data_IF_913861387974
#
_entry.id   IF_913861387974
#
_cell.length_a   1.000
_cell.length_b   1.000
_cell.length_c   1.000
_cell.angle_alpha   90.00
_cell.angle_beta   90.00
_cell.angle_gamma   90.00
#
_symmetry.space_group_name_H-M   'P 1'
#
loop_
_entity.id
_entity.type
_entity.pdbx_description
1 polymer ?
#
# COMPACT_ATOMS: atom_id res chain seq x y z
N UNK A 1 19.98 3.15 -16.80
CA UNK A 1 20.47 3.92 -15.99
C UNK A 1 22.00 3.49 -15.36
N UNK A 2 22.45 4.23 -15.16
CA UNK A 2 24.22 3.68 -14.54
C UNK A 2 23.36 3.10 -12.69
N UNK A 3 24.31 2.52 -12.19
CA UNK A 3 23.68 1.60 -10.99
C UNK A 3 23.51 2.23 -9.97
N UNK A 4 24.38 3.37 -9.66
CA UNK A 4 24.36 4.41 -8.54
C UNK A 4 23.59 5.12 -8.87
N UNK A 5 23.10 5.50 -10.08
CA UNK A 5 21.44 6.19 -10.13
C UNK A 5 20.18 5.72 -10.15
N UNK A 6 20.42 4.23 -10.21
CA UNK A 6 19.28 3.35 -9.85
C UNK A 6 18.97 3.16 -8.64
N UNK A 7 20.74 2.61 -7.77
CA UNK A 7 20.26 2.47 -6.25
C UNK A 7 19.75 3.46 -5.74
N UNK A 8 20.25 4.80 -5.52
CA UNK A 8 19.12 6.12 -5.22
C UNK A 8 18.08 5.57 -5.37
N UNK A 9 17.44 5.28 -6.47
CA UNK A 9 15.75 5.12 -6.45
C UNK A 9 15.25 4.42 -4.93
N UNK A 10 15.62 3.07 -4.91
CA UNK A 10 15.63 2.27 -3.88
C UNK A 10 15.92 3.25 -2.24
N UNK A 11 17.03 4.44 -2.04
CA UNK A 11 16.99 5.04 -0.98
C UNK A 11 16.20 6.10 -0.64
N UNK A 12 15.30 6.66 -1.91
CA UNK A 12 14.65 7.98 -2.02
C UNK A 12 12.98 7.33 -1.74
N UNK A 13 13.04 6.01 -2.56
CA UNK A 13 11.76 5.79 -1.82
C UNK A 13 11.07 5.14 -0.47
N UNK A 14 12.66 4.71 0.01
CA UNK A 14 12.23 4.46 1.37
C UNK A 14 12.19 5.62 2.29
N UNK A 15 13.41 6.69 2.24
CA UNK A 15 13.40 7.72 2.73
C UNK A 15 11.77 8.76 2.68
N UNK A 16 11.46 8.25 1.80
CA UNK A 16 10.57 9.05 1.27
C UNK A 16 9.17 8.76 2.98
N UNK A 17 8.79 7.37 2.74
CA UNK A 17 8.39 6.75 3.86
C UNK A 17 8.19 7.07 4.93
N UNK A 18 7.32 6.94 6.06
CA UNK A 18 7.39 7.39 7.53
C UNK A 18 8.12 6.90 7.90
N UNK A 19 8.73 7.50 9.11
CA UNK A 19 9.86 7.06 10.17
C UNK A 19 9.11 5.51 10.72
N UNK A 20 7.77 5.38 10.75
CA UNK A 20 7.48 4.47 11.08
C UNK A 20 7.71 2.65 10.39
N UNK A 21 7.73 3.31 9.23
CA UNK A 21 8.27 2.52 7.77
C UNK A 21 9.70 2.21 7.71
N UNK A 22 10.36 3.02 8.05
CA UNK A 22 11.77 3.60 7.64
C UNK A 22 12.55 2.70 9.39
N UNK A 23 11.91 2.82 10.35
CA UNK A 23 12.30 2.00 11.60
C UNK A 23 11.85 0.49 11.17
N UNK A 24 10.94 0.25 10.86
CA UNK A 24 10.26 -1.51 10.44
C UNK A 24 11.23 -2.01 9.71
N UNK A 25 11.68 -1.37 8.14
CA UNK A 25 12.82 -1.76 7.39
C UNK A 25 13.95 -2.08 8.40
N UNK A 26 14.74 -1.05 9.03
CA UNK A 26 15.76 -1.23 10.09
C UNK A 26 15.90 -2.74 10.88
N UNK A 27 14.77 -2.80 11.11
CA UNK A 27 14.48 -4.38 11.78
C UNK A 27 14.37 -5.23 11.14
N UNK A 28 13.51 -5.13 10.02
CA UNK A 28 13.72 -6.48 8.94
C UNK A 28 15.06 -6.62 8.56
N UNK A 29 16.37 -5.73 8.59
CA UNK A 29 17.26 -5.82 8.34
C UNK A 29 18.11 -6.52 9.20
N UNK A 30 17.73 -5.78 10.69
CA UNK A 30 18.54 -6.37 11.96
C UNK A 30 17.98 -8.03 11.87
N UNK A 31 16.42 -8.38 11.84
CA UNK A 31 16.36 -10.11 11.82
C UNK A 31 17.06 -10.55 11.15
N UNK A 32 17.16 -10.08 9.52
CA UNK A 32 17.53 -11.45 8.31
C UNK A 32 19.29 -11.23 8.86
N UNK A 33 19.75 -10.45 9.47
CA UNK A 33 21.18 -10.56 9.80
C UNK A 33 21.88 -9.68 8.83
N UNK A 34 21.02 -9.06 7.91
CA UNK A 34 21.76 -7.65 7.15
C UNK A 34 22.65 -6.55 7.83
N UNK A 35 22.32 -6.49 8.91
CA UNK A 35 22.51 -5.48 9.66
C UNK A 35 22.86 -5.61 11.48
N UNK A 36 23.70 -4.62 11.94
CA UNK A 36 24.20 -5.40 13.29
C UNK A 36 24.84 -4.39 13.96
N UNK A 37 24.27 -4.38 15.34
CA UNK A 37 24.48 -3.05 16.64
C UNK A 37 25.75 -3.51 17.26
N UNK A 38 25.83 -4.72 17.15
CA UNK A 38 27.06 -5.40 18.11
C UNK A 38 28.40 -5.71 17.33
N UNK A 39 29.43 -4.31 18.17
CA UNK A 39 30.75 -4.04 17.20
C UNK A 39 31.24 -5.77 17.17
N UNK A 40 31.35 -6.62 18.16
CA UNK A 40 31.29 -8.12 17.91
C UNK A 40 30.46 -8.94 16.60
N UNK A 41 31.54 -9.39 16.24
CA UNK A 41 30.86 -10.45 14.87
C UNK A 41 30.01 -11.39 15.66
N UNK A 42 28.80 -12.11 15.04
CA UNK A 42 28.15 -13.09 15.74
C UNK A 42 28.35 -14.22 14.70
N UNK A 43 28.25 -15.60 15.12
CA UNK A 43 28.25 -16.75 14.02
C UNK A 43 26.96 -16.75 13.05
N UNK A 44 26.01 -15.90 13.47
CA UNK A 44 25.36 -15.69 12.44
C UNK A 44 25.39 -14.38 11.26
N UNK A 45 26.05 -14.03 11.56
CA UNK A 45 26.64 -12.63 10.87
C UNK A 45 27.74 -13.45 9.56
N UNK A 46 26.96 -12.65 8.20
CA UNK A 46 27.57 -13.11 6.85
C UNK A 46 29.14 -11.87 6.47
N UNK A 47 29.86 -11.93 5.40
CA UNK A 47 30.63 -11.21 5.55
C UNK A 47 30.07 -9.91 5.22
N UNK A 48 28.87 -9.64 4.28
CA UNK A 48 28.40 -8.30 3.92
C UNK A 48 27.25 -7.86 5.26
N UNK A 49 27.44 -8.25 6.30
CA UNK A 49 26.74 -7.79 7.56
C UNK A 49 27.80 -6.54 7.81
N UNK A 50 26.63 -5.46 7.99
CA UNK A 50 27.30 -3.99 8.02
C UNK A 50 26.44 -4.14 9.39
N UNK A 51 27.81 -2.98 10.17
CA UNK A 51 27.78 -2.44 11.73
C UNK A 51 27.22 -1.08 11.53
N UNK A 52 26.50 -0.39 12.63
CA UNK A 52 25.75 0.72 12.64
C UNK A 52 26.32 0.77 14.74
N UNK A 53 26.68 1.96 14.69
CA UNK A 53 27.45 2.23 16.32
C UNK A 53 25.39 2.79 16.84
N UNK A 54 24.40 2.49 16.24
CA UNK A 54 22.73 3.54 16.38
C UNK A 54 22.36 2.79 16.16
N UNK A 55 20.93 2.79 16.86
CA UNK A 55 19.81 2.55 16.22
C UNK A 55 18.59 3.57 15.60
N UNK A 56 19.38 4.60 16.59
CA UNK A 56 18.79 5.67 16.05
C UNK A 56 18.71 6.66 14.81
N UNK A 57 19.61 6.28 14.14
CA UNK A 57 19.55 6.88 12.87
C UNK A 57 19.65 5.60 11.62
N UNK A 58 17.91 5.08 11.87
CA UNK A 58 17.15 5.09 10.57
C UNK A 58 17.25 5.36 9.50
N UNK A 59 17.92 6.60 9.05
CA UNK A 59 17.64 7.30 7.95
C UNK A 59 19.32 7.08 7.48
N UNK A 60 20.00 7.34 8.38
CA UNK A 60 21.91 6.83 8.19
C UNK A 60 21.74 5.76 7.31
N UNK A 61 21.12 4.55 8.35
CA UNK A 61 21.21 3.01 7.96
C UNK A 61 20.56 2.77 6.27
N UNK A 62 19.40 3.37 6.70
CA UNK A 62 19.18 3.02 4.70
C UNK A 62 19.58 4.18 3.98
N UNK A 63 20.33 4.84 4.08
CA UNK A 63 20.94 5.69 2.83
C UNK A 63 22.00 4.40 2.35
N UNK A 64 22.52 3.99 3.59
CA UNK A 64 23.99 3.26 3.21
C UNK A 64 23.79 2.04 2.69
N UNK A 65 22.55 1.51 3.06
CA UNK A 65 22.77 -0.13 2.88
C UNK A 65 21.62 -0.19 1.41
N UNK A 66 20.62 1.02 1.12
CA UNK A 66 19.75 0.95 0.00
C UNK A 66 20.96 1.38 -1.22
N UNK A 67 21.83 2.31 -1.04
CA UNK A 67 22.84 2.87 -2.14
C UNK A 67 23.89 1.61 -2.18
N UNK A 68 23.16 0.54 -1.60
CA UNK A 68 24.41 -0.89 -1.97
C UNK A 68 23.88 -2.05 -2.50
N UNK A 69 24.48 -2.18 -3.53
CA UNK A 69 24.21 -3.92 -4.79
C UNK A 69 23.93 -4.91 -3.51
N UNK A 70 24.43 -5.41 -2.85
CA UNK A 70 24.49 -6.64 -1.64
C UNK A 70 22.96 -6.61 -1.14
N UNK A 71 22.51 -5.27 -0.92
CA UNK A 71 20.72 -5.00 -0.27
C UNK A 71 20.05 -4.88 -2.00
N UNK A 72 20.54 -4.97 -2.67
CA UNK A 72 19.08 -4.78 -3.56
C UNK A 72 17.63 -5.83 -3.98
N UNK A 73 18.27 -6.98 -3.70
CA UNK A 73 17.09 -8.33 -3.34
C UNK A 73 16.41 -8.48 -1.99
N UNK A 74 16.89 -7.35 -1.18
CA UNK A 74 16.21 -7.36 0.22
C UNK A 74 14.85 -6.39 0.27
N UNK A 75 15.61 -5.49 -0.74
CA UNK A 75 14.56 -4.28 -0.85
C UNK A 75 13.28 -4.41 -2.44
N UNK A 76 14.01 -4.87 -3.09
CA UNK A 76 13.26 -5.72 -4.48
C UNK A 76 12.14 -6.59 -3.36
N UNK A 77 12.42 -7.74 -2.41
CA UNK A 77 11.63 -8.24 -1.98
C UNK A 77 10.63 -7.68 -0.85
N UNK A 78 11.12 -6.73 -0.26
CA UNK A 78 10.59 -5.84 0.99
C UNK A 78 9.01 -5.14 -0.03
N UNK A 79 9.02 -4.78 -1.45
CA UNK A 79 8.45 -3.87 -1.77
C UNK A 79 6.92 -5.43 -2.31
N UNK A 80 7.44 -6.76 -2.35
CA UNK A 80 6.32 -7.30 -2.37
C UNK A 80 5.58 -7.34 -1.00
N UNK A 81 6.42 -7.59 -0.18
CA UNK A 81 5.92 -7.93 1.63
C UNK A 81 5.73 -7.00 2.29
N UNK A 82 5.78 -5.25 1.91
CA UNK A 82 5.30 -4.30 2.68
C UNK A 82 3.73 -3.94 2.75
N UNK A 83 3.18 -3.29 4.11
CA UNK A 83 1.83 -2.41 3.92
C UNK A 83 2.02 -1.79 3.07
N UNK A 84 1.06 -1.88 2.03
CA UNK A 84 0.24 -0.91 0.87
C UNK A 84 -0.57 -0.28 1.36
N UNK A 85 -0.69 1.16 1.20
CA UNK A 85 -1.89 1.99 1.61
C UNK A 85 -3.28 1.36 1.09
N UNK A 86 -3.23 1.41 -0.24
CA UNK A 86 -4.52 1.15 -0.77
C UNK A 86 -4.56 -0.46 -1.33
N UNK A 87 -5.71 -1.21 -0.97
CA UNK A 87 -5.78 -2.49 -2.41
C UNK A 87 -7.10 -2.39 -2.54
N UNK A 88 -7.63 -3.28 -3.92
CA UNK A 88 -8.52 -3.14 -4.24
C UNK A 88 -8.90 -4.73 -4.96
N UNK A 89 -9.85 -5.11 -4.11
CA UNK A 89 -10.29 -6.68 -4.25
C UNK A 89 -10.83 -7.18 -4.92
N UNK A 90 -10.74 -8.04 -5.51
CA UNK A 90 -11.91 -8.97 -6.74
C UNK A 90 -11.86 -10.28 -6.28
N UNK A 91 -13.00 -11.23 -6.77
CA UNK A 91 -13.36 -12.88 -6.77
C UNK A 91 -12.17 -13.19 -8.12
N UNK A 92 -11.97 -13.80 -8.55
CA UNK A 92 -11.75 -14.31 -9.59
C UNK A 92 -11.92 -16.03 -10.10
N UNK A 93 -12.05 -16.65 -10.92
CA UNK A 93 -12.05 -17.77 -11.42
C UNK A 93 -10.85 -17.83 -12.57
N UNK A 94 -10.06 -19.00 -12.21
CA UNK A 94 -9.74 -19.35 -13.47
C UNK A 94 -10.11 -20.77 -14.53
N UNK A 95 -9.62 -20.81 -15.71
CA UNK A 95 -9.75 -21.77 -16.37
C UNK A 95 -9.01 -23.31 -16.24
N UNK A 96 -9.04 -24.02 -17.06
CA UNK A 96 -8.24 -25.43 -16.84
C UNK A 96 -6.87 -24.91 -16.21
N UNK A 97 -5.63 -24.25 -16.58
CA UNK A 97 -4.80 -23.63 -16.42
C UNK A 97 -4.31 -23.03 -14.58
N UNK A 98 -3.23 -23.87 -14.54
CA UNK A 98 -2.52 -23.39 -12.70
C UNK A 98 -2.47 -21.81 -13.04
N UNK A 99 -2.13 -20.71 -12.37
CA UNK A 99 -1.19 -19.48 -12.33
C UNK A 99 0.18 -19.56 -12.99
N UNK A 100 0.41 -20.93 -12.06
CA UNK A 100 1.67 -20.99 -12.73
C UNK A 100 2.28 -21.41 -14.03
N UNK A 101 1.39 -22.27 -14.52
CA UNK A 101 1.33 -22.65 -16.17
C UNK A 101 1.64 -21.53 -16.56
N UNK A 102 0.51 -20.53 -16.23
CA UNK A 102 0.36 -19.44 -16.64
C UNK A 102 1.51 -18.45 -16.87
N UNK A 103 2.05 -18.12 -15.85
CA UNK A 103 3.43 -17.35 -15.75
C UNK A 103 4.31 -17.86 -16.46
N UNK A 104 4.46 -18.92 -16.65
CA UNK A 104 5.59 -19.94 -17.76
C UNK A 104 5.67 -19.51 -18.86
N UNK A 105 4.32 -19.96 -19.00
CA UNK A 105 3.54 -19.80 -20.56
C UNK A 105 3.91 -18.06 -21.07
N UNK A 106 3.61 -17.31 -20.50
CA UNK A 106 3.52 -15.79 -20.62
C UNK A 106 5.04 -15.35 -20.01
N UNK A 107 6.50 -16.39 -20.27
CA UNK A 107 7.83 -16.07 -19.52
C UNK A 107 7.71 -14.73 -18.89
N UNK A 108 6.64 -14.82 -17.41
CA UNK A 108 7.04 -13.58 -16.52
C UNK A 108 8.19 -14.17 -15.34
N UNK A 109 9.02 -13.49 -15.23
CA UNK A 109 10.22 -13.36 -14.43
C UNK A 109 9.95 -13.97 -12.82
N UNK A 110 10.33 -14.96 -12.31
CA UNK A 110 10.32 -15.11 -10.72
C UNK A 110 11.45 -14.91 -10.24
N UNK A 111 10.72 -13.71 -9.32
CA UNK A 111 12.05 -13.25 -8.17
C UNK A 111 13.29 -14.45 -7.11
N UNK A 112 13.61 -14.52 -7.30
CA UNK A 112 14.69 -15.43 -6.53
C UNK A 112 15.68 -14.36 -6.09
N UNK A 113 15.96 -13.94 -4.61
CA UNK A 113 16.55 -13.04 -3.81
C UNK A 113 18.00 -13.67 -4.19
N UNK A 114 18.53 -14.59 -4.13
CA UNK A 114 19.59 -15.25 -4.29
C UNK A 114 20.69 -15.14 -5.59
N UNK A 115 20.00 -14.94 -6.82
CA UNK A 115 20.10 -14.94 -8.12
C UNK A 115 19.60 -13.10 -8.46
N UNK A 116 18.91 -12.84 -7.83
CA UNK A 116 18.39 -11.39 -8.08
C UNK A 116 19.43 -10.22 -8.63
N UNK A 117 19.55 -9.35 -9.70
CA UNK A 117 19.80 -8.86 -10.64
C UNK A 117 18.84 -7.33 -10.78
N UNK A 118 19.18 -6.34 -10.70
CA UNK A 118 18.23 -5.34 -10.67
C UNK A 118 18.30 -5.06 -12.15
N UNK A 119 17.00 -4.75 -12.87
CA UNK A 119 17.21 -4.15 -14.12
C UNK A 119 17.52 -2.42 -14.03
N UNK A 120 18.39 -2.16 -14.39
CA UNK A 120 18.72 -0.91 -14.59
C UNK A 120 17.50 0.35 -15.01
N UNK A 121 16.64 0.10 -15.56
CA UNK A 121 15.16 -0.02 -16.45
C UNK A 121 14.30 0.05 -15.62
N UNK A 122 13.77 1.35 -15.47
CA UNK A 122 12.51 1.35 -14.56
C UNK A 122 11.45 2.45 -15.49
N UNK A 123 10.13 1.90 -15.69
CA UNK A 123 9.50 2.62 -16.45
C UNK A 123 8.57 3.27 -16.19
N UNK A 124 8.17 4.26 -17.14
CA UNK A 124 7.52 5.48 -16.41
C UNK A 124 5.96 5.04 -16.08
N UNK A 125 5.63 4.42 -17.25
CA UNK A 125 3.73 3.81 -17.66
C UNK A 125 3.80 2.68 -17.54
N UNK A 126 2.55 1.84 -16.88
CA UNK A 126 1.89 0.53 -16.73
C UNK A 126 2.56 -0.59 -18.18
N UNK A 127 2.05 0.15 -18.94
CA UNK A 127 2.02 -0.44 -20.54
C UNK A 127 3.04 -0.76 -20.93
N UNK A 128 4.25 -0.14 -20.67
CA UNK A 128 5.21 -0.45 -20.99
C UNK A 128 6.28 -1.78 -19.84
N UNK A 129 5.89 -1.60 -18.30
CA UNK A 129 6.51 -2.11 -17.59
C UNK A 129 6.47 -3.69 -17.52
N UNK A 130 7.65 -4.16 -17.36
CA UNK A 130 7.61 -5.49 -17.67
C UNK A 130 7.57 -6.14 -15.92
N UNK A 131 6.49 -6.79 -15.52
CA UNK A 131 5.96 -7.65 -14.72
C UNK A 131 6.84 -8.53 -13.93
N UNK A 132 7.51 -8.88 -12.63
CA UNK A 132 8.24 -9.68 -11.85
C UNK A 132 7.45 -10.66 -10.77
N UNK A 133 7.25 -11.62 -10.85
CA UNK A 133 6.30 -12.53 -10.27
C UNK A 133 7.40 -12.93 -8.96
N UNK A 134 6.49 -13.05 -7.66
CA UNK A 134 6.97 -13.58 -6.74
C UNK A 134 5.99 -14.91 -5.66
N UNK A 135 6.48 -15.63 -5.32
CA UNK A 135 5.82 -17.27 -4.69
C UNK A 135 6.28 -17.30 -3.22
N UNK A 136 4.89 -17.57 -2.41
CA UNK A 136 5.01 -17.47 -1.06
C UNK A 136 3.68 -18.80 -0.46
N UNK A 137 4.26 -19.58 -0.16
CA UNK A 137 2.69 -20.11 0.66
C UNK A 137 1.49 -20.46 -0.67
N UNK A 138 2.18 -20.85 -2.27
CA UNK A 138 1.13 -21.00 -3.04
C UNK A 138 0.57 -19.54 -3.12
N UNK A 139 0.47 -18.41 -2.87
CA UNK A 139 0.31 -17.55 -3.26
C UNK A 139 1.01 -16.83 -4.12
N UNK A 140 0.78 -15.75 -5.43
CA UNK A 140 1.71 -15.31 -6.48
C UNK A 140 1.36 -13.78 -5.80
N UNK A 141 2.35 -13.20 -6.51
CA UNK A 141 2.60 -11.57 -6.22
C UNK A 141 2.96 -11.27 -8.21
N UNK A 142 2.08 -10.09 -8.75
CA UNK A 142 2.75 -10.04 -9.98
C UNK A 142 3.28 -8.43 -9.58
N UNK A 143 4.17 -7.79 -9.44
CA UNK A 143 5.00 -6.40 -9.15
C UNK A 143 5.32 -5.87 -10.34
N UNK A 144 4.63 -4.68 -10.82
CA UNK A 144 4.68 -3.62 -12.00
C UNK A 144 5.81 -2.71 -11.00
N UNK A 145 6.87 -1.74 -11.54
CA UNK A 145 7.31 -0.62 -10.91
C UNK A 145 7.46 0.43 -12.04
N UNK A 146 7.31 1.46 -11.20
CA UNK A 146 6.91 2.51 -12.56
C UNK A 146 7.97 3.39 -11.43
N UNK A 147 8.69 3.91 -12.41
CA UNK A 147 9.34 5.48 -12.03
C UNK A 147 8.55 7.01 -11.95
N UNK A 148 8.27 7.10 -10.56
CA UNK A 148 7.63 8.43 -10.13
C UNK A 148 8.55 9.34 -9.85
N UNK A 149 8.26 10.73 -10.12
CA UNK A 149 9.26 11.97 -9.48
C UNK A 149 8.27 12.90 -8.63
N UNK A 150 8.79 13.86 -7.70
CA UNK A 150 8.52 14.96 -7.57
C UNK A 150 9.67 16.11 -7.07
N UNK A 151 9.12 16.92 -7.32
CA UNK A 151 10.09 18.17 -6.54
C UNK A 151 9.73 18.42 -4.99
N UNK A 152 10.99 18.30 -4.27
CA UNK A 152 11.48 19.21 -3.09
C UNK A 152 11.24 20.23 -3.09
N UNK A 153 9.89 20.73 -1.77
CA UNK A 153 9.90 21.96 -1.77
C UNK A 153 10.74 22.92 -1.10
N UNK A 154 11.78 22.63 -0.43
CA UNK A 154 12.72 23.46 -0.19
C UNK A 154 13.86 23.73 -1.01
N UNK A 155 14.12 22.64 -1.86
CA UNK A 155 15.63 22.61 -2.48
C UNK A 155 15.21 22.77 -4.02
N UNK A 156 13.88 22.47 -4.68
CA UNK A 156 13.25 22.36 -6.02
C UNK A 156 14.23 21.12 -6.52
N UNK A 157 14.89 19.95 -5.94
CA UNK A 157 15.24 18.71 -6.62
C UNK A 157 14.27 18.03 -6.99
N UNK A 158 14.44 17.40 -7.61
CA UNK A 158 13.48 16.56 -8.33
C UNK A 158 14.01 15.14 -7.80
N UNK A 159 12.80 14.62 -7.09
CA UNK A 159 13.20 13.49 -6.16
C UNK A 159 12.58 12.46 -7.24
N UNK A 160 13.92 11.43 -7.39
CA UNK A 160 12.90 10.08 -8.18
C UNK A 160 12.73 9.26 -7.30
N UNK A 161 12.04 8.15 -7.54
CA UNK A 161 11.79 6.86 -6.69
C UNK A 161 10.60 6.00 -7.07
N UNK A 162 10.51 5.03 -6.73
CA UNK A 162 10.18 3.73 -7.39
C UNK A 162 8.33 3.93 -6.53
N UNK A 163 7.61 3.46 -7.54
CA UNK A 163 5.72 3.48 -7.33
C UNK A 163 6.20 1.46 -7.68
N UNK A 164 5.79 1.01 -6.77
CA UNK A 164 5.48 -0.93 -7.15
C UNK A 164 3.87 -0.56 -7.12
N UNK A 165 3.19 -1.57 -7.52
CA UNK A 165 1.98 -1.83 -8.29
C UNK A 165 2.30 -3.42 -8.01
N UNK A 166 1.22 -4.04 -6.93
CA UNK A 166 1.45 -5.37 -6.56
C UNK A 166 -0.23 -6.17 -7.52
N UNK A 167 0.25 -7.20 -7.66
CA UNK A 167 -1.50 -8.06 -8.17
C UNK A 167 -1.13 -8.76 -7.04
N UNK A 168 -1.56 -8.89 -6.00
CA UNK A 168 -1.62 -10.53 -4.97
C UNK A 168 -3.02 -10.90 -5.46
N UNK A 169 -2.84 -12.61 -5.25
CA UNK A 169 -3.14 -13.74 -5.81
C UNK A 169 -3.29 -14.47 -4.52
N UNK A 170 -4.68 -14.93 -4.32
CA UNK A 170 -4.75 -16.09 -3.32
C UNK A 170 -5.58 -16.99 -3.49
N UNK A 171 -5.22 -18.39 -4.02
CA UNK A 171 -5.78 -19.28 -4.79
C UNK A 171 -6.66 -20.12 -3.98
N UNK A 172 -6.09 -20.06 -2.37
CA UNK A 172 -7.05 -20.59 -1.11
C UNK A 172 -8.63 -20.12 -0.67
N UNK A 173 -9.05 -18.64 -1.58
CA UNK A 173 -9.78 -17.92 -1.22
C UNK A 173 -10.55 -17.27 -2.39
N UNK A 174 -9.88 -17.53 -3.39
CA UNK A 174 -10.10 -16.96 -4.84
C UNK A 174 -10.05 -15.56 -4.73
N UNK A 175 -9.33 -15.07 -4.02
CA UNK A 175 -9.14 -13.69 -4.22
C UNK A 175 -8.16 -12.85 -4.88
N UNK A 176 -8.03 -11.98 -5.33
CA UNK A 176 -7.16 -11.12 -5.95
C UNK A 176 -6.74 -9.70 -5.32
N UNK A 177 -5.99 -8.93 -5.42
CA UNK A 177 -6.09 -7.35 -4.95
C UNK A 177 -4.75 -6.73 -5.99
N UNK A 178 -5.21 -5.57 -5.94
CA UNK A 178 -4.19 -5.08 -6.62
C UNK A 178 -3.66 -4.15 -5.53
N UNK A 179 -2.46 -4.29 -5.23
CA UNK A 179 -2.06 -3.08 -4.13
C UNK A 179 -1.22 -2.21 -4.70
N UNK A 180 -1.51 -0.54 -4.29
CA UNK A 180 -0.77 0.26 -4.29
C UNK A 180 -0.57 1.32 -3.19
N UNK A 181 0.46 2.10 -3.29
CA UNK A 181 0.33 3.61 -2.48
C UNK A 181 0.21 4.48 -2.68
N UNK A 182 -0.14 5.52 -1.88
CA UNK A 182 -0.49 7.25 -2.27
C UNK A 182 1.22 7.70 -3.17
N UNK A 183 0.32 8.22 -4.43
CA UNK A 183 1.79 8.69 -5.09
C UNK A 183 1.73 10.14 -4.68
N UNK A 184 3.14 10.89 -4.61
CA UNK A 184 3.45 12.04 -4.12
C UNK A 184 3.04 13.19 -5.24
N UNK A 185 2.92 14.54 -4.87
CA UNK A 185 1.94 15.29 -5.75
C UNK A 185 3.37 16.25 -6.11
N UNK A 186 3.76 17.32 -6.91
CA UNK A 186 4.46 18.30 -6.49
C UNK A 186 3.11 19.35 -7.17
N UNK A 187 3.24 20.55 -6.38
CA UNK A 187 1.87 21.40 -6.49
C UNK A 187 1.85 22.30 -8.07
N UNK A 188 2.91 22.18 -8.68
CA UNK A 188 2.77 22.68 -9.96
C UNK A 188 2.56 21.82 -10.98
N UNK A 189 2.17 20.65 -10.42
CA UNK A 189 1.74 19.75 -11.38
C UNK A 189 0.18 19.08 -11.24
N UNK A 190 -0.96 19.48 -12.31
CA UNK A 190 -1.70 19.33 -11.77
C UNK A 190 -2.28 17.79 -11.59
N UNK A 191 -2.59 17.82 -10.25
CA UNK A 191 -3.20 16.15 -9.63
C UNK A 191 -4.03 15.78 -10.41
N UNK A 192 -3.62 14.76 -11.32
CA UNK A 192 -4.70 14.06 -11.99
C UNK A 192 -5.23 12.93 -11.49
N UNK A 193 -6.62 13.64 -11.11
CA UNK A 193 -7.93 12.84 -10.52
C UNK A 193 -8.01 11.45 -10.46
N UNK A 194 -7.76 10.79 -11.64
CA UNK A 194 -8.02 9.97 -11.96
C UNK A 194 -6.69 8.70 -12.27
N UNK A 195 -5.46 9.33 -12.00
CA UNK A 195 -3.97 8.49 -11.53
C UNK A 195 -4.27 7.00 -11.05
N UNK A 196 -4.90 7.25 -10.14
CA UNK A 196 -5.34 5.60 -9.20
C UNK A 196 -6.12 5.11 -10.10
N UNK A 197 -7.45 5.41 -10.95
CA UNK A 197 -8.31 4.61 -11.54
C UNK A 197 -7.48 4.22 -12.83
N UNK A 198 -6.67 4.61 -13.54
CA UNK A 198 -5.94 4.14 -14.76
C UNK A 198 -5.45 2.97 -14.60
N UNK A 199 -4.15 3.15 -12.83
CA UNK A 199 -3.63 1.88 -12.40
C UNK A 199 -4.73 0.94 -12.58
N UNK A 200 -6.09 0.97 -11.34
CA UNK A 200 -6.61 -0.06 -11.69
C UNK A 200 -7.40 -0.77 -12.35
N UNK A 201 -7.86 -0.19 -13.35
CA UNK A 201 -8.39 -0.27 -14.51
C UNK A 201 -7.07 -1.15 -16.08
N UNK A 202 -5.83 -0.32 -15.88
CA UNK A 202 -4.99 -0.73 -16.21
C UNK A 202 -4.31 -2.46 -16.40
N UNK A 203 -4.44 -2.70 -14.89
CA UNK A 203 -4.54 -4.03 -13.42
C UNK A 203 -5.21 -5.20 -14.35
N UNK A 204 -6.32 -4.49 -14.38
CA UNK A 204 -7.76 -5.26 -14.42
C UNK A 204 -7.58 -5.60 -15.84
N UNK A 205 -7.78 -5.26 -17.25
CA UNK A 205 -7.51 -5.34 -18.44
C UNK A 205 -6.21 -6.56 -18.53
N UNK A 206 -5.01 -6.19 -17.85
CA UNK A 206 -3.81 -7.00 -18.00
C UNK A 206 -4.30 -8.37 -17.14
N UNK A 207 -4.70 -8.46 -16.31
CA UNK A 207 -5.12 -9.86 -15.70
C UNK A 207 -6.03 -10.20 -16.59
N UNK A 208 -7.01 -9.83 -17.22
CA UNK A 208 -8.03 -11.07 -18.34
C UNK A 208 -7.56 -10.82 -19.37
N UNK A 209 -6.41 -10.02 -19.72
CA UNK A 209 -5.65 -10.47 -21.64
C UNK A 209 -4.23 -11.30 -21.44
N UNK A 210 -3.79 -11.12 -20.06
CA UNK A 210 -2.82 -11.68 -19.60
C UNK A 210 -2.68 -12.99 -19.00
N UNK A 211 -3.48 -12.95 -18.23
CA UNK A 211 -3.15 -14.46 -16.90
C UNK A 211 -4.89 -15.07 -17.59
N UNK A 212 -6.17 -14.35 -17.98
CA UNK A 212 -6.82 -15.14 -18.62
C UNK A 212 -7.68 -15.36 -17.52
N UNK A 213 -7.86 -14.46 -16.20
CA UNK A 213 -8.39 -14.81 -15.52
C UNK A 213 -10.02 -14.31 -15.67
N UNK A 214 -11.00 -14.76 -15.17
CA UNK A 214 -12.18 -13.92 -15.39
C UNK A 214 -12.36 -13.24 -13.65
N UNK A 215 -12.98 -11.92 -13.81
CA UNK A 215 -12.95 -11.01 -12.64
C UNK A 215 -14.19 -10.69 -11.94
N UNK A 216 -14.44 -11.01 -11.15
CA UNK A 216 -15.85 -9.93 -10.27
C UNK A 216 -15.92 -9.64 -8.85
N UNK A 217 -16.56 -8.48 -9.26
CA UNK A 217 -16.56 -7.51 -8.00
C UNK A 217 -17.08 -7.95 -6.77
N UNK A 218 -16.61 -7.00 -5.85
CA UNK A 218 -16.98 -7.74 -4.07
C UNK A 218 -18.25 -7.40 -3.88
N UNK A 219 -19.54 -7.96 -4.03
CA UNK A 219 -20.75 -7.42 -3.03
C UNK A 219 -20.49 -7.64 -2.08
N UNK A 220 -20.78 -6.86 -1.24
CA UNK A 220 -21.14 -6.35 -0.04
C UNK A 220 -22.26 -5.73 0.65
N UNK A 221 -23.29 -6.01 0.14
CA UNK A 221 -24.95 -5.71 0.85
C UNK A 221 -24.60 -5.90 2.34
N UNK A 222 -23.79 -7.66 2.87
CA UNK A 222 -24.05 -8.10 4.03
C UNK A 222 -23.22 -7.79 4.88
N UNK A 223 -21.89 -6.78 4.62
CA UNK A 223 -20.91 -6.41 5.23
C UNK A 223 -21.21 -6.07 6.96
N UNK A 224 -22.00 -5.02 6.54
CA UNK A 224 -22.56 -3.98 7.94
C UNK A 224 -22.85 -4.97 8.73
N UNK A 225 -24.10 -6.00 8.37
CA UNK A 225 -24.54 -7.02 8.96
C UNK A 225 -23.47 -8.14 9.79
N UNK A 226 -22.51 -8.33 9.41
CA UNK A 226 -21.80 -9.43 9.30
C UNK A 226 -20.85 -8.82 10.41
N UNK A 227 -19.96 -7.83 10.29
CA UNK A 227 -19.09 -7.31 10.99
C UNK A 227 -19.91 -6.78 12.35
N UNK A 228 -20.92 -6.22 12.13
CA UNK A 228 -21.89 -5.66 13.67
C UNK A 228 -22.37 -7.34 14.14
N UNK A 229 -21.83 -8.55 14.00
CA UNK A 229 -22.65 -9.52 14.97
C UNK A 229 -21.80 -9.37 16.23
N UNK A 230 -22.71 -8.96 17.58
CA UNK A 230 -21.82 -8.98 18.61
C UNK A 230 -20.64 -10.35 19.19
N UNK A 231 -21.31 -11.22 18.62
CA UNK A 231 -20.33 -12.60 18.59
C UNK A 231 -18.79 -12.48 18.35
N UNK A 232 -18.20 -11.65 17.16
CA UNK A 232 -17.24 -11.43 16.78
C UNK A 232 -16.40 -10.48 17.46
N UNK A 233 -15.43 -10.71 18.58
CA UNK A 233 -14.77 -10.03 18.93
C UNK A 233 -13.44 -9.50 18.49
N UNK A 234 -13.20 -10.34 17.24
CA UNK A 234 -11.45 -9.84 16.75
C UNK A 234 -11.64 -9.02 15.67
N UNK A 235 -13.10 -8.57 15.46
CA UNK A 235 -13.36 -7.64 13.89
C UNK A 235 -14.68 -6.98 14.35
N UNK A 236 -14.68 -5.42 14.67
CA UNK A 236 -15.48 -4.63 14.98
C UNK A 236 -15.79 -3.44 14.09
N UNK A 237 -16.94 -3.64 14.20
CA UNK A 237 -17.02 -1.66 13.43
C UNK A 237 -16.58 -0.70 14.28
N UNK A 238 -16.01 0.22 13.77
CA UNK A 238 -15.38 1.49 14.40
C UNK A 238 -16.22 2.46 14.04
N UNK A 239 -16.32 2.76 12.93
CA UNK A 239 -17.25 3.92 12.40
C UNK A 239 -18.13 3.67 10.97
N UNK A 240 -19.08 4.13 11.02
CA UNK A 240 -19.86 4.30 9.90
C UNK A 240 -20.79 5.27 9.48
N UNK A 241 -20.39 5.61 8.02
CA UNK A 241 -21.04 7.23 7.49
C UNK A 241 -22.47 6.62 6.81
N UNK A 242 -23.29 7.14 6.86
CA UNK A 242 -24.81 6.85 6.22
C UNK A 242 -25.12 7.99 5.76
N UNK A 243 -25.42 7.71 4.28
CA UNK A 243 -26.73 8.98 3.87
C UNK A 243 -27.91 8.72 4.22
N UNK A 244 -28.82 9.70 4.73
CA UNK A 244 -29.95 10.33 5.15
C UNK A 244 -30.78 9.50 3.92
N UNK A 245 -32.33 9.33 4.28
CA UNK A 245 -33.07 9.74 2.56
C UNK A 245 -33.41 11.27 2.35
N UNK A 246 -33.60 12.16 3.14
CA UNK A 246 -33.39 13.34 3.16
C UNK A 246 -32.14 14.52 2.28
N UNK A 247 -30.90 13.55 1.83
CA UNK A 247 -29.94 13.98 1.34
C UNK A 247 -29.00 14.63 2.17
N UNK A 248 -29.00 14.17 3.39
CA UNK A 248 -27.92 14.63 4.50
C UNK A 248 -26.83 13.25 5.05
N UNK A 249 -25.49 13.71 5.16
CA UNK A 249 -25.37 12.19 5.84
C UNK A 249 -24.89 12.53 7.23
N UNK A 250 -25.04 11.06 7.91
CA UNK A 250 -24.91 11.11 9.18
C UNK A 250 -23.49 9.68 9.41
N UNK A 251 -22.73 10.77 10.77
CA UNK A 251 -21.93 9.76 10.83
C UNK A 251 -22.23 8.76 12.26
N UNK A 252 -22.34 7.83 12.42
CA UNK A 252 -21.99 6.73 13.50
C UNK A 252 -21.10 6.00 14.04
N UNK A 253 -20.60 7.16 15.37
CA UNK A 253 -19.56 6.26 15.95
C UNK A 253 -19.90 5.24 16.78
N UNK A 254 -19.31 4.08 16.81
CA UNK A 254 -19.72 2.37 17.56
C UNK A 254 -19.01 2.35 18.41
N UNK A 255 -18.23 3.31 19.23
CA UNK A 255 -17.10 3.09 19.89
C UNK A 255 -17.30 4.12 21.13
N UNK A 256 -16.98 3.97 22.42
CA UNK A 256 -16.74 5.11 23.69
C UNK A 256 -15.64 5.92 24.05
N UNK A 257 -14.33 5.66 23.14
CA UNK A 257 -13.33 6.49 23.07
C UNK A 257 -12.74 6.31 21.87
N UNK A 258 -12.48 7.29 21.19
CA UNK A 258 -11.56 7.81 20.22
C UNK A 258 -12.67 8.49 18.78
N UNK A 259 -12.92 10.26 19.55
CA UNK A 259 -13.48 10.76 18.32
C UNK A 259 -12.86 10.86 17.29
N UNK A 260 -12.36 10.36 16.08
CA UNK A 260 -12.15 11.20 14.75
C UNK A 260 -12.96 11.42 14.09
N UNK A 261 -13.38 13.10 14.55
CA UNK A 261 -13.97 13.47 13.88
C UNK A 261 -13.68 14.17 12.48
N UNK A 262 -14.63 14.23 11.23
CA UNK A 262 -14.58 14.79 10.40
C UNK A 262 -12.95 15.46 10.54
N UNK A 263 -12.08 15.96 9.65
CA UNK A 263 -11.11 16.72 9.32
C UNK A 263 -12.14 17.83 9.28
N UNK A 264 -11.76 19.12 9.31
CA UNK A 264 -13.15 20.04 8.83
C UNK A 264 -12.18 20.59 7.75
N UNK A 265 -12.82 19.67 6.90
CA UNK A 265 -11.85 20.05 5.63
C UNK A 265 -11.79 21.01 4.32
N UNK A 266 -12.93 21.82 4.74
CA UNK A 266 -13.86 22.98 4.51
C UNK A 266 -12.38 24.30 5.17
N UNK A 267 -12.70 23.83 6.45
CA UNK A 267 -12.19 24.87 7.96
C UNK A 267 -10.39 24.43 7.64
N UNK A 268 -9.50 23.55 7.32
CA UNK A 268 -8.37 23.47 7.03
C UNK A 268 -8.11 24.21 5.81
N UNK A 269 -8.71 23.77 4.57
CA UNK A 269 -8.24 24.55 3.39
C UNK A 269 -8.66 25.93 3.52
N UNK A 270 -9.25 26.72 4.20
CA UNK A 270 -10.08 27.99 4.72
C UNK A 270 -8.52 28.67 5.66
N UNK A 271 -8.35 27.51 6.43
CA UNK A 271 -7.21 27.73 6.94
C UNK A 271 -5.67 28.08 6.59
N UNK A 272 -5.41 27.70 5.53
CA UNK A 272 -4.43 27.53 4.71
C UNK A 272 -4.44 28.91 3.74
N UNK A 273 -5.60 28.91 3.24
CA UNK A 273 -5.57 29.81 2.26
C UNK A 273 -5.95 31.41 3.04
N UNK A 274 -5.95 31.45 4.11
CA UNK A 274 -6.40 32.75 5.09
C UNK A 274 -5.21 32.64 5.79
N UNK A 275 -4.36 32.02 5.88
CA UNK A 275 -3.13 31.59 6.48
C UNK A 275 -1.55 31.31 5.55
N UNK A 276 -1.98 31.91 3.95
CA UNK A 276 -1.21 31.74 2.93
C UNK A 276 0.77 32.15 2.84
N UNK A 277 0.60 33.32 3.80
CA UNK A 277 1.80 33.77 4.45
C UNK A 277 2.72 32.80 5.25
N UNK A 278 2.07 32.56 5.81
CA UNK A 278 2.54 31.70 6.93
C UNK A 278 2.95 30.34 6.43
N UNK A 279 1.60 29.46 5.85
CA UNK A 279 1.79 28.00 5.07
C UNK A 279 2.85 28.21 3.65
N UNK A 280 3.34 29.67 3.59
CA UNK A 280 4.83 29.63 2.21
C UNK A 280 5.89 29.56 2.74
N UNK A 281 5.19 30.13 3.82
CA UNK A 281 7.41 29.78 4.68
C UNK A 281 7.28 28.15 5.09
N UNK A 282 6.22 27.33 5.54
CA UNK A 282 6.63 26.07 5.64
C UNK A 282 6.00 25.10 4.46
N UNK A 283 5.78 25.15 3.28
CA UNK A 283 5.88 24.67 2.13
C UNK A 283 5.50 22.83 2.12
N UNK A 284 6.16 22.79 3.05
CA UNK A 284 6.84 20.73 3.43
C UNK A 284 5.09 20.16 4.34
N UNK A 285 4.83 21.00 4.91
CA UNK A 285 3.86 20.87 5.90
C UNK A 285 2.73 21.38 4.97
N UNK A 286 2.26 22.39 4.26
CA UNK A 286 1.21 22.60 3.67
C UNK A 286 1.29 21.60 2.35
N UNK A 287 2.31 21.05 2.02
CA UNK A 287 1.39 20.32 0.58
C UNK A 287 1.56 18.40 1.58
N UNK A 288 2.21 17.95 2.97
CA UNK A 288 1.28 17.20 3.19
C UNK A 288 -0.25 17.43 3.66
N UNK A 289 -0.73 18.56 4.28
CA UNK A 289 -1.94 18.76 3.91
C UNK A 289 -2.72 18.87 2.99
N UNK A 290 -2.08 19.65 1.93
CA UNK A 290 -3.20 19.40 0.64
C UNK A 290 -3.36 18.08 0.37
N UNK A 291 -2.36 17.29 0.10
CA UNK A 291 -2.10 16.10 0.10
C UNK A 291 -3.24 15.09 0.61
N UNK A 292 -3.37 15.42 2.20
CA UNK A 292 -4.24 14.25 3.34
C UNK A 292 -5.67 14.97 2.44
N UNK A 293 -5.82 16.09 2.16
CA UNK A 293 -7.33 17.02 1.91
C UNK A 293 -7.97 16.55 0.20
N UNK A 294 -6.93 16.11 -0.47
CA UNK A 294 -7.47 15.99 -1.84
C UNK A 294 -7.59 14.56 -2.29
N UNK A 295 -6.93 13.76 -0.82
CA UNK A 295 -7.38 12.22 -0.99
C UNK A 295 -8.35 11.64 -0.06
N UNK A 296 -8.52 12.84 0.62
CA UNK A 296 -9.91 12.63 1.77
C UNK A 296 -11.21 13.57 0.54
N UNK A 297 -11.11 14.28 0.05
CA UNK A 297 -12.30 14.53 -0.70
C UNK A 297 -12.16 13.65 -2.14
N UNK A 298 -11.35 12.89 -2.10
CA UNK A 298 -11.53 11.94 -4.00
C UNK A 298 -12.29 10.81 -3.23
N UNK A 299 -12.33 10.41 -1.56
CA UNK A 299 -13.39 9.60 -1.46
C UNK A 299 -14.71 9.94 -0.54
N UNK A 300 -14.58 11.06 -1.04
CA UNK A 300 -15.78 11.49 0.40
C UNK A 300 -16.85 11.52 0.11
N UNK A 301 -17.14 10.90 -1.47
CA UNK A 301 -19.26 11.24 -1.86
C UNK A 301 -19.45 9.65 -1.62
N UNK A 302 -18.38 8.51 -1.42
CA UNK A 302 -18.78 6.95 -1.61
C UNK A 302 -19.36 6.86 -0.04
N UNK A 303 -19.93 5.84 0.22
CA UNK A 303 -20.02 5.16 1.31
C UNK A 303 -19.52 4.53 1.63
N UNK A 304 -18.75 4.42 3.06
CA UNK A 304 -17.69 3.94 3.69
C UNK A 304 -17.75 3.21 5.07
N UNK A 305 -17.22 2.37 5.43
CA UNK A 305 -17.12 2.00 6.97
C UNK A 305 -15.66 2.06 7.33
N UNK A 306 -15.10 1.88 8.39
CA UNK A 306 -13.88 2.07 9.15
C UNK A 306 -13.84 0.64 10.19
N UNK A 307 -13.39 -0.36 10.02
CA UNK A 307 -13.27 -1.60 10.46
C UNK A 307 -12.28 -2.06 11.38
N UNK A 308 -11.75 -2.17 12.39
CA UNK A 308 -10.77 -2.20 13.05
C UNK A 308 -10.72 -3.61 13.66
N UNK A 309 -9.55 -4.35 12.97
CA UNK A 309 -9.22 -5.84 13.76
C UNK A 309 -8.36 -5.58 15.18
N UNK A 310 -8.65 -6.31 15.95
CA UNK A 310 -8.79 -6.17 17.49
C UNK A 310 -7.49 -7.26 17.64
N UNK A 311 -6.51 -6.65 18.26
CA UNK A 311 -5.35 -7.95 18.48
C UNK A 311 -4.82 -7.78 20.02
N UNK A 312 -4.74 -8.85 20.70
CA UNK A 312 -4.33 -9.09 22.07
C UNK A 312 -3.31 -7.53 22.34
N UNK A 313 -2.55 -7.09 21.85
CA UNK A 313 -1.83 -5.67 21.86
C UNK A 313 -2.44 -4.72 20.74
N UNK A 314 -2.30 -3.85 21.76
CA UNK A 314 -3.02 -2.66 21.15
C UNK A 314 -2.50 -2.01 20.20
N UNK A 315 -1.17 -1.82 19.99
CA UNK A 315 -0.38 -1.71 19.03
C UNK A 315 0.08 -2.25 17.58
N UNK A 316 -0.66 -3.33 17.82
CA UNK A 316 -0.93 -4.49 16.94
C UNK A 316 -2.34 -4.26 16.22
N UNK A 317 -3.24 -3.74 16.78
CA UNK A 317 -4.30 -3.79 16.70
C UNK A 317 -3.77 -3.07 14.99
N UNK A 318 -5.36 -2.65 14.18
CA UNK A 318 -5.17 -1.81 13.21
C UNK A 318 -6.61 -1.61 12.63
N UNK A 319 -6.58 -0.48 11.79
CA UNK A 319 -7.94 0.08 11.49
C UNK A 319 -8.05 -0.28 9.62
N UNK A 320 -9.22 -0.51 9.10
CA UNK A 320 -9.18 -0.81 7.48
C UNK A 320 -10.43 0.65 7.10
N UNK A 321 -10.06 1.61 6.60
CA UNK A 321 -11.60 2.15 5.82
C UNK A 321 -11.55 1.37 4.76
N UNK A 322 -12.74 1.07 4.43
CA UNK A 322 -13.61 -0.08 3.20
C UNK A 322 -14.18 0.93 2.58
N UNK A 323 -14.17 1.50 1.71
CA UNK A 323 -15.03 2.49 0.62
C UNK A 323 -15.78 1.46 -0.73
N UNK A 324 -17.30 1.62 0.04
CA UNK A 324 -17.86 0.42 -1.13
C UNK A 324 -17.96 1.99 -2.51
N UNK A 325 -18.25 1.27 -3.90
CA UNK A 325 -18.80 2.16 -4.96
C UNK A 325 -17.85 2.77 -5.57
N UNK A 326 -16.83 2.14 -5.38
CA UNK A 326 -15.38 3.00 -5.87
C UNK A 326 -15.07 3.34 -7.18
N UNK A 327 -14.49 4.12 -8.16
CA UNK A 327 -14.73 4.60 -9.42
C UNK A 327 -16.36 4.04 -10.31
N UNK A 328 -16.97 4.93 -10.04
CA UNK A 328 -18.23 5.10 -10.53
C UNK A 328 -19.06 3.62 -10.53
N UNK A 329 -19.02 3.22 -9.11
CA UNK A 329 -20.13 2.14 -8.47
C UNK A 329 -19.73 0.94 -9.10
N UNK A 330 -18.21 0.74 -9.29
CA UNK A 330 -17.53 -0.74 -9.60
C UNK A 330 -17.16 -1.40 -8.55
N UNK A 331 -16.18 -0.84 -7.66
CA UNK A 331 -15.06 -1.42 -7.12
C UNK A 331 -15.32 -1.02 -5.49
N UNK A 332 -14.53 -2.16 -4.49
CA UNK A 332 -14.33 -1.66 -3.21
C UNK A 332 -12.79 -1.38 -2.83
N UNK A 333 -12.74 -0.30 -2.27
CA UNK A 333 -11.32 0.34 -2.39
C UNK A 333 -11.38 -0.09 -0.88
N UNK A 334 -9.83 -0.81 -0.09
CA UNK A 334 -9.53 -1.35 1.11
C UNK A 334 -8.87 0.19 1.05
N UNK A 335 -8.45 0.84 2.17
CA UNK A 335 -7.26 1.69 2.92
C UNK A 335 -6.80 1.36 4.45
N UNK A 336 -5.94 0.89 4.61
CA UNK A 336 -4.75 0.13 5.66
C UNK A 336 -4.38 1.68 6.15
N UNK A 337 -5.01 1.87 7.09
CA UNK A 337 -4.71 2.83 8.31
C UNK A 337 -3.47 2.16 9.50
N UNK A 338 -2.41 3.15 8.72
CA UNK A 338 -1.00 2.81 9.89
C UNK A 338 -1.33 2.93 11.34
N UNK A 339 -1.83 3.88 11.79
CA UNK A 339 -2.36 4.44 13.27
C UNK A 339 -1.28 4.18 14.07
N UNK A 340 -1.27 3.36 15.21
CA UNK A 340 -0.34 3.56 16.28
C UNK A 340 0.52 2.07 15.90
N UNK A 341 0.21 1.77 14.97
CA UNK A 341 0.76 -0.41 14.96
C UNK A 341 1.13 -0.20 14.30
N UNK A 342 2.39 -0.99 14.78
CA UNK A 342 4.13 -0.82 14.42
C UNK A 342 4.34 -2.21 13.61
N UNK A 343 3.57 -2.45 12.77
CA UNK A 343 3.84 -4.37 11.91
C UNK A 343 3.05 -3.92 10.51
N UNK A 344 4.51 -3.21 9.73
CA UNK A 344 4.23 -2.48 8.54
C UNK A 344 4.56 -3.40 7.02
N UNK A 345 3.80 -5.04 7.75
CA UNK A 345 4.22 -6.37 6.48
C UNK A 345 2.67 -6.30 6.17
N UNK A 346 2.77 -6.97 5.40
CA UNK A 346 1.14 -7.44 4.40
C UNK A 346 0.66 -8.25 4.87
N UNK A 347 0.76 -8.86 6.23
CA UNK A 347 -0.08 -9.79 6.61
C UNK A 347 -1.02 -8.96 7.05
N UNK A 348 -1.01 -7.94 7.47
CA UNK A 348 -2.63 -7.24 7.89
C UNK A 348 -3.47 -7.19 6.81
N UNK A 349 -3.11 -6.90 5.51
CA UNK A 349 -3.96 -6.70 4.43
C UNK A 349 -4.39 -8.13 4.16
N UNK A 350 -3.48 -9.08 4.21
CA UNK A 350 -3.90 -10.84 4.39
C UNK A 350 -4.98 -11.06 5.01
N UNK A 351 -4.59 -10.92 6.19
CA UNK A 351 -5.68 -10.91 7.26
C UNK A 351 -6.76 -9.92 7.24
N UNK A 352 -7.17 -8.82 6.56
CA UNK A 352 -7.90 -8.28 6.55
C UNK A 352 -8.74 -8.87 4.93
N UNK A 353 -8.44 -9.46 4.26
CA UNK A 353 -8.99 -9.97 2.79
C UNK A 353 -9.74 -11.56 2.90
N UNK A 354 -8.81 -12.06 4.00
CA UNK A 354 -9.17 -13.78 4.41
C UNK A 354 -10.62 -13.43 5.31
N UNK A 355 -10.13 -12.66 6.06
CA UNK A 355 -11.62 -12.14 6.87
C UNK A 355 -12.90 -11.75 6.31
N UNK A 356 -12.69 -10.61 5.11
CA UNK A 356 -13.67 -10.29 4.81
C UNK A 356 -14.39 -11.21 3.57
N UNK A 357 -13.32 -12.10 3.13
CA UNK A 357 -13.79 -12.96 1.76
C UNK A 357 -14.60 -14.22 2.79
N UNK A 358 -13.91 -14.76 3.54
CA UNK A 358 -14.33 -16.10 4.42
C UNK A 358 -15.53 -15.48 5.54
N UNK A 359 -15.82 -14.65 5.84
CA UNK A 359 -16.63 -14.54 6.76
C UNK A 359 -18.51 -13.94 5.65
N UNK A 360 -17.92 -14.20 4.67
CA UNK A 360 -19.28 -13.67 3.70
C UNK A 360 -19.57 -11.98 3.77
N UNK A 361 -18.64 -11.31 4.84
CA UNK A 361 -18.76 -10.28 4.24
C UNK A 361 -18.74 -9.57 2.86
N UNK A 362 -17.82 -10.05 2.25
CA UNK A 362 -17.58 -9.78 0.65
C UNK A 362 -17.98 -11.01 -0.11
N UNK A 363 -18.83 -10.63 -0.95
CA UNK A 363 -19.12 -12.15 -1.43
C UNK A 363 -19.34 -11.79 -3.40
N UNK A 364 -18.74 -13.31 -4.36
CA UNK A 364 -18.67 -12.90 -5.89
C UNK A 364 -19.92 -12.35 -6.12
N UNK A 365 -20.05 -10.94 -6.82
CA UNK A 365 -20.54 -10.51 -7.33
C UNK A 365 -20.21 -10.73 -8.85
N UNK A 366 -21.14 -9.55 -9.62
CA UNK A 366 -21.09 -9.66 -11.08
C UNK A 366 -19.45 -9.53 -12.00
N UNK A 367 -19.67 -10.14 -13.26
CA UNK A 367 -18.54 -10.06 -13.67
C UNK A 367 -18.11 -9.45 -14.00
N UNK A 368 -16.35 -8.69 -14.56
CA UNK A 368 -16.49 -7.36 -15.05
C UNK A 368 -15.71 -7.28 -15.81
#
# INVERSE_FOLDING_TARGET
MDEATFLEFYKNTLLCGSNNFQRFICKKLELDNKITFEEQRKLSDSDETLFFESKKDFKGIITKTATSRAFSSFYEEMEYKKLYKYSVPFFYETGERTIEDILKEKQISIFDGKTYEPDLVIDRVLSEAIPRAFREDKKYFIKFVLQKAYLHSETFEQINYRYPVVIYIDPLINVLEIRYDSMRYSYNEQVDKDAYSKIVMYCVEWIKDTLGLKLFACEHTETIRIINNIQNTEVRMYKQMMEMKSGGSAELTAAENGDYVLPFIGEIRELIDENEDLFSEADEVKQLLLQYLNEKEATASYPYIYVKWVKPVETQSYIVKITFDYFNNRYTLLQHITGSCKDLGMGRMNDAIEYLSVSGSFVKGEEI
#
